data_IF_476463413598
#
_entry.id   IF_476463413598
#
_cell.length_a   1.000
_cell.length_b   1.000
_cell.length_c   1.000
_cell.angle_alpha   90.00
_cell.angle_beta   90.00
_cell.angle_gamma   90.00
#
_symmetry.space_group_name_H-M   'P 1'
#
loop_
_entity.id
_entity.type
_entity.pdbx_description
1 polymer ?
#
# COMPACT_ATOMS: atom_id res chain seq x y z
N UNK A 1 8.00 -18.96 -4.73
CA UNK A 1 6.65 -18.11 -4.19
C UNK A 1 6.83 -17.86 -3.48
N UNK A 2 7.21 -18.27 -1.92
CA UNK A 2 7.28 -18.19 -0.46
C UNK A 2 8.61 -16.90 -0.76
N UNK A 3 9.35 -17.56 -1.48
CA UNK A 3 10.73 -16.69 -1.54
C UNK A 3 10.80 -15.20 -2.10
N UNK A 4 9.75 -14.70 -2.75
CA UNK A 4 9.30 -13.82 -3.60
C UNK A 4 8.46 -12.77 -2.49
N UNK A 5 8.00 -13.12 -1.21
CA UNK A 5 7.26 -12.69 -0.18
C UNK A 5 8.90 -12.09 0.93
N UNK A 6 9.50 -13.42 1.27
CA UNK A 6 10.50 -13.67 1.93
C UNK A 6 11.62 -12.07 1.30
N UNK A 7 11.53 -12.15 0.05
CA UNK A 7 12.65 -10.89 -0.70
C UNK A 7 11.85 -9.47 -0.17
N UNK A 8 10.67 -9.14 -0.32
CA UNK A 8 9.95 -8.20 -0.36
C UNK A 8 10.11 -7.81 1.31
N UNK A 9 9.90 -9.00 2.42
CA UNK A 9 10.19 -8.43 3.62
C UNK A 9 11.74 -8.21 3.88
N UNK A 10 12.33 -8.79 3.31
CA UNK A 10 14.50 -8.60 3.44
C UNK A 10 14.22 -7.14 2.94
N UNK A 11 15.59 -6.45 4.04
CA UNK A 11 16.16 -5.12 3.40
C UNK A 11 16.71 -5.26 1.67
N UNK A 12 16.30 -4.85 0.51
CA UNK A 12 16.15 -4.83 -0.36
C UNK A 12 16.33 -3.11 -1.34
N UNK A 13 16.99 -3.32 -2.99
CA UNK A 13 16.83 -1.82 -3.22
C UNK A 13 15.10 -1.30 -3.14
N UNK A 14 15.13 -0.18 -3.04
CA UNK A 14 13.25 0.72 -3.06
C UNK A 14 12.95 -0.13 -5.02
N UNK A 15 11.84 0.24 -4.92
CA UNK A 15 10.96 -0.03 -6.21
C UNK A 15 11.70 1.21 -7.09
N UNK A 16 11.62 2.54 -6.49
CA UNK A 16 12.27 3.55 -6.62
C UNK A 16 13.51 3.97 -6.94
N UNK A 17 14.40 3.38 -6.34
CA UNK A 17 16.08 2.93 -7.23
C UNK A 17 15.90 2.12 -8.25
N UNK A 18 15.17 0.68 -8.14
CA UNK A 18 15.16 -0.18 -9.16
C UNK A 18 14.31 0.76 -10.62
N UNK A 19 13.78 1.76 -10.43
CA UNK A 19 12.72 2.69 -11.59
C UNK A 19 13.52 3.64 -12.13
N UNK A 20 14.18 4.20 -11.20
CA UNK A 20 14.97 5.31 -11.31
C UNK A 20 15.29 5.92 -12.91
N UNK A 21 15.56 5.59 -13.53
CA UNK A 21 15.64 5.95 -14.82
C UNK A 21 14.33 6.08 -15.37
N UNK A 22 13.45 5.65 -15.29
CA UNK A 22 11.68 5.32 -16.20
C UNK A 22 11.14 6.58 -15.62
N UNK A 23 11.65 6.74 -14.25
CA UNK A 23 10.67 7.71 -13.09
C UNK A 23 11.52 9.27 -13.81
N UNK A 24 12.78 9.28 -14.20
CA UNK A 24 13.64 10.48 -14.48
C UNK A 24 13.07 10.53 -16.19
N UNK A 25 12.69 10.17 -16.74
CA UNK A 25 12.47 9.90 -18.19
C UNK A 25 10.69 10.57 -18.11
N UNK A 26 9.80 10.67 -16.87
CA UNK A 26 8.96 11.25 -16.86
C UNK A 26 9.25 12.64 -16.15
N UNK A 27 9.88 12.73 -16.02
CA UNK A 27 10.38 14.25 -15.07
C UNK A 27 9.95 14.02 -13.61
N UNK A 28 9.96 13.19 -13.03
CA UNK A 28 9.39 12.79 -11.93
C UNK A 28 10.28 12.61 -10.56
N UNK A 29 10.28 13.97 -10.01
CA UNK A 29 11.88 14.03 -9.16
C UNK A 29 11.66 13.53 -7.44
N UNK A 30 10.61 13.27 -7.17
CA UNK A 30 9.98 12.56 -5.50
C UNK A 30 9.04 11.40 -6.26
N UNK A 31 8.89 10.52 -5.93
CA UNK A 31 8.62 9.11 -6.13
C UNK A 31 8.37 8.63 -4.99
N UNK A 32 7.70 7.47 -4.59
CA UNK A 32 6.89 7.19 -4.06
C UNK A 32 6.31 5.40 -3.93
N UNK A 33 6.06 4.22 -3.17
CA UNK A 33 5.56 3.30 -3.89
C UNK A 33 4.03 3.68 -3.41
N UNK A 34 3.11 3.99 -4.58
CA UNK A 34 1.34 3.93 -3.88
C UNK A 34 0.88 2.76 -3.51
N UNK A 35 1.05 1.53 -3.53
CA UNK A 35 0.75 0.76 -2.11
C UNK A 35 2.69 0.24 -2.02
N UNK A 36 2.41 0.15 -0.51
CA UNK A 36 3.22 -0.52 0.16
C UNK A 36 3.23 -2.08 0.50
N UNK A 37 3.73 -3.29 0.58
CA UNK A 37 4.16 -4.10 0.77
C UNK A 37 3.65 -4.76 2.05
N UNK A 38 4.29 -3.75 2.60
CA UNK A 38 4.63 -4.31 4.25
C UNK A 38 2.88 -4.08 4.53
N UNK A 39 2.53 -2.44 4.04
CA UNK A 39 1.28 -2.60 4.86
C UNK A 39 0.11 -3.06 4.25
N UNK A 40 0.47 -3.51 2.95
CA UNK A 40 -0.64 -4.59 2.21
C UNK A 40 -0.70 -6.19 3.04
N UNK A 41 0.26 -6.27 3.61
CA UNK A 41 0.50 -7.79 3.68
C UNK A 41 0.06 -8.04 5.36
N UNK A 42 0.36 -6.76 6.31
CA UNK A 42 -0.08 -6.41 7.68
C UNK A 42 -1.73 -6.45 7.44
N UNK A 43 -2.14 -5.75 6.70
CA UNK A 43 -3.77 -6.06 6.44
C UNK A 43 -4.38 -7.14 6.21
N UNK A 44 -3.58 -8.07 5.25
CA UNK A 44 -3.59 -9.56 5.14
C UNK A 44 -3.86 -10.63 6.44
N UNK A 45 -3.01 -10.34 7.04
CA UNK A 45 -2.35 -10.61 8.47
C UNK A 45 -3.45 -10.58 9.71
N UNK A 46 -4.18 -9.44 9.52
CA UNK A 46 -5.19 -9.40 9.99
C UNK A 46 -6.26 -9.48 9.69
N UNK A 47 -6.91 -9.59 8.46
CA UNK A 47 -8.16 -10.65 7.99
C UNK A 47 -7.99 -11.72 8.00
N UNK A 48 -6.80 -12.39 8.01
CA UNK A 48 -6.49 -13.74 7.79
C UNK A 48 -6.41 -14.72 9.52
N UNK A 49 -5.83 -14.01 10.69
CA UNK A 49 -5.29 -13.90 11.45
C UNK A 49 -5.72 -13.11 12.30
N UNK A 50 -6.89 -12.91 13.01
CA UNK A 50 -7.80 -11.70 13.54
C UNK A 50 -7.11 -11.84 14.87
N UNK A 51 -7.03 -12.87 15.26
CA UNK A 51 -6.67 -13.46 16.88
C UNK A 51 -4.36 -13.37 17.51
N UNK A 52 -4.76 -12.80 16.32
CA UNK A 52 -2.80 -12.61 16.16
C UNK A 52 -2.53 -11.36 15.87
N UNK A 53 -3.68 -9.80 15.90
CA UNK A 53 -3.25 -8.64 15.53
C UNK A 53 -4.40 -7.69 16.29
N UNK A 54 -3.69 -6.84 17.45
CA UNK A 54 -4.76 -5.64 17.86
C UNK A 54 -4.20 -4.59 17.08
N UNK A 55 -5.00 -3.34 17.19
CA UNK A 55 -5.03 -1.95 16.78
C UNK A 55 -4.85 -1.02 18.26
N UNK A 56 -4.09 -0.59 17.85
CA UNK A 56 -3.83 0.91 19.26
C UNK A 56 -5.32 1.37 19.41
N UNK A 57 -5.68 1.35 20.81
CA UNK A 57 -6.93 2.23 20.67
C UNK A 57 -7.62 3.19 19.89
N UNK A 58 -8.02 3.91 19.48
CA UNK A 58 -8.22 4.72 18.62
C UNK A 58 -7.31 5.33 17.74
N UNK A 59 -6.64 4.05 17.24
CA UNK A 59 -5.08 4.32 16.63
C UNK A 59 -5.64 3.66 15.20
N UNK A 60 -4.56 3.35 14.61
CA UNK A 60 -4.62 3.58 13.04
C UNK A 60 -3.00 2.33 12.71
N UNK A 61 -2.77 1.68 13.91
CA UNK A 61 -1.12 1.11 14.07
C UNK A 61 -1.75 -0.33 14.52
N UNK A 62 -1.37 -1.48 13.64
CA UNK A 62 -1.69 -2.57 13.70
C UNK A 62 -0.23 -2.92 14.54
N UNK A 63 -0.30 -4.02 16.14
CA UNK A 63 0.71 -4.51 16.62
C UNK A 63 0.08 -5.93 16.66
N UNK A 64 1.23 -6.89 16.92
CA UNK A 64 0.66 -8.58 17.53
C UNK A 64 0.49 -8.68 18.73
N UNK A 65 -0.44 -9.05 19.06
CA UNK A 65 -1.05 -9.98 20.70
C UNK A 65 0.04 -11.45 21.00
N UNK A 66 0.76 -10.38 21.35
CA UNK A 66 2.27 -12.02 22.19
C UNK A 66 2.42 -11.43 23.76
N UNK A 67 2.50 -10.41 23.62
CA UNK A 67 2.22 -10.22 25.01
C UNK A 67 2.13 -8.61 26.06
N UNK A 68 1.20 -8.02 26.46
CA UNK A 68 0.23 -6.83 26.83
C UNK A 68 1.50 -6.08 26.92
N UNK A 69 2.60 -6.30 27.84
CA UNK A 69 3.64 -5.21 27.84
C UNK A 69 4.95 -5.27 27.19
N UNK A 70 5.04 -6.55 26.27
CA UNK A 70 6.25 -5.95 24.80
C UNK A 70 5.24 -5.26 23.63
N UNK A 71 3.65 -5.29 23.34
CA UNK A 71 3.03 -4.93 22.30
C UNK A 71 3.19 -4.15 22.10
N UNK A 72 3.17 -2.54 22.83
CA UNK A 72 3.27 -1.18 22.49
C UNK A 72 4.52 -0.90 21.54
N UNK A 73 5.81 -1.58 21.79
CA UNK A 73 6.84 -0.96 21.08
C UNK A 73 6.95 -2.01 19.69
N UNK A 74 6.29 -3.06 19.70
CA UNK A 74 6.55 -3.89 18.13
C UNK A 74 5.35 -3.52 17.70
N UNK A 75 6.31 -3.04 16.56
CA UNK A 75 4.98 -2.62 15.14
C UNK A 75 5.09 -4.21 14.25
N UNK A 76 3.88 -4.62 13.74
CA UNK A 76 3.71 -5.74 13.00
C UNK A 76 3.98 -5.42 11.89
N UNK A 77 4.45 -4.38 11.18
CA UNK A 77 4.78 -4.14 9.64
C UNK A 77 6.42 -3.98 9.50
N UNK A 78 7.20 -4.00 10.96
CA UNK A 78 8.83 -4.12 11.11
C UNK A 78 8.91 -5.39 10.16
N UNK A 79 9.76 -5.09 9.05
CA UNK A 79 10.28 -6.15 8.57
C UNK A 79 11.21 -7.30 9.35
N UNK A 80 12.22 -7.06 10.12
CA UNK A 80 12.16 -8.15 11.06
C UNK A 80 11.48 -8.93 11.58
N UNK A 81 10.06 -8.51 12.66
CA UNK A 81 9.18 -9.14 12.81
C UNK A 81 8.62 -10.23 12.02
N UNK A 82 8.25 -9.61 10.61
CA UNK A 82 7.56 -10.31 9.53
C UNK A 82 8.07 -11.20 8.93
N UNK A 83 9.40 -11.25 9.15
CA UNK A 83 10.37 -12.67 8.68
C UNK A 83 10.40 -13.57 9.80
N UNK A 84 10.62 -13.45 11.21
CA UNK A 84 10.42 -13.94 12.25
C UNK A 84 9.49 -15.23 12.03
N UNK A 85 8.39 -14.27 12.07
CA UNK A 85 7.17 -14.67 12.20
C UNK A 85 6.35 -15.31 10.55
N UNK A 86 7.42 -15.43 9.57
CA UNK A 86 6.83 -15.74 8.05
C UNK A 86 5.96 -16.88 8.08
N UNK A 87 6.61 -18.10 8.82
CA UNK A 87 6.18 -19.47 8.57
C UNK A 87 4.63 -19.75 9.36
N UNK A 88 4.20 -18.48 9.99
CA UNK A 88 3.34 -18.69 10.60
C UNK A 88 2.20 -18.06 9.89
N UNK A 89 2.04 -17.53 9.29
CA UNK A 89 1.45 -17.30 8.04
C UNK A 89 0.55 -17.43 6.85
N UNK A 90 1.13 -19.12 6.86
CA UNK A 90 0.67 -20.33 5.60
C UNK A 90 -0.24 -19.84 4.75
N UNK A 91 -1.60 -19.84 4.95
CA UNK A 91 -2.52 -19.47 4.27
C UNK A 91 -2.62 -18.21 3.39
N UNK A 92 -2.13 -17.07 4.29
CA UNK A 92 -1.59 -15.57 3.15
C UNK A 92 -0.37 -16.01 2.48
N UNK A 93 0.51 -16.49 3.11
CA UNK A 93 1.45 -16.75 2.20
C UNK A 93 1.12 -17.16 0.92
N UNK A 94 0.30 -18.55 0.89
CA UNK A 94 -0.03 -19.06 -0.45
C UNK A 94 -1.17 -18.18 -0.95
N UNK A 95 -1.70 -17.26 -0.86
CA UNK A 95 -3.13 -16.50 -1.41
C UNK A 95 -2.60 -16.04 -2.95
N UNK A 96 -3.47 -16.83 -3.78
CA UNK A 96 -3.20 -16.37 -5.16
C UNK A 96 -3.00 -14.83 -5.63
N UNK A 97 -3.71 -13.81 -5.00
CA UNK A 97 -4.25 -12.63 -5.27
C UNK A 97 -2.99 -11.42 -4.45
N UNK A 98 -2.39 -12.38 -3.70
CA UNK A 98 -1.33 -11.51 -3.03
C UNK A 98 0.10 -11.97 -3.62
N UNK A 99 0.20 -13.21 -4.55
CA UNK A 99 1.00 -13.23 -5.48
C UNK A 99 0.82 -12.76 -6.62
N UNK A 100 -0.11 -12.53 -7.17
CA UNK A 100 -0.30 -11.39 -8.60
C UNK A 100 -0.12 -10.05 -7.76
N UNK A 101 -0.68 -9.73 -6.61
CA UNK A 101 -0.07 -8.52 -6.67
C UNK A 101 1.20 -8.16 -6.75
N UNK A 102 2.39 -9.36 -5.87
CA UNK A 102 3.77 -9.00 -5.78
C UNK A 102 4.21 -9.28 -7.55
N UNK A 103 3.84 -9.64 -7.95
CA UNK A 103 3.81 -9.97 -9.43
C UNK A 103 3.98 -8.17 -10.32
N UNK A 104 3.29 -7.54 -9.74
CA UNK A 104 3.37 -5.97 -10.50
C UNK A 104 3.55 -5.21 -9.43
N UNK A 105 4.38 -5.41 -8.25
CA UNK A 105 4.48 -4.34 -6.96
C UNK A 105 5.55 -3.35 -7.42
N UNK A 106 6.83 -4.51 -8.43
CA UNK A 106 7.98 -3.76 -8.75
C UNK A 106 8.04 -3.01 -10.33
N UNK A 107 6.43 -2.56 -10.56
CA UNK A 107 5.70 -1.58 -11.74
C UNK A 107 5.76 -0.37 -11.63
N UNK A 108 5.86 0.48 -12.69
CA UNK A 108 5.82 1.77 -13.26
C UNK A 108 4.29 2.32 -12.32
N UNK A 109 3.13 1.43 -12.76
CA UNK A 109 2.07 1.59 -12.22
C UNK A 109 1.81 1.70 -10.70
N UNK A 110 2.50 1.48 -9.96
CA UNK A 110 2.74 1.30 -8.29
C UNK A 110 3.84 2.43 -8.31
N UNK A 111 3.95 3.11 -8.99
CA UNK A 111 4.77 4.12 -8.36
C UNK A 111 4.00 5.54 -8.29
N UNK A 112 4.44 6.60 -7.73
CA UNK A 112 3.58 7.93 -7.88
C UNK A 112 4.47 8.50 -7.68
N UNK A 113 4.36 9.70 -8.54
CA UNK A 113 5.40 11.41 -8.32
C UNK A 113 4.27 12.37 -6.89
N UNK A 114 5.47 12.37 -5.89
CA UNK A 114 5.66 12.88 -4.83
C UNK A 114 6.08 14.70 -4.23
N UNK A 115 5.94 15.32 -3.68
CA UNK A 115 6.91 16.37 -3.37
C UNK A 115 7.68 16.49 -2.25
N UNK A 116 8.42 17.10 -2.49
CA UNK A 116 9.66 17.18 -1.13
C UNK A 116 9.06 17.23 0.18
N UNK A 117 9.23 16.74 1.28
CA UNK A 117 8.36 16.53 2.58
C UNK A 117 6.79 15.30 2.45
N UNK A 118 6.49 14.69 1.75
CA UNK A 118 5.99 13.78 1.18
C UNK A 118 5.76 12.38 1.85
N UNK A 119 5.63 11.22 1.80
CA UNK A 119 5.91 10.30 3.23
C UNK A 119 7.55 9.54 2.90
N UNK A 120 8.02 10.04 1.91
CA UNK A 120 9.89 9.93 1.76
C UNK A 120 10.68 10.91 2.88
N UNK A 121 9.40 11.82 3.70
CA UNK A 121 10.26 13.04 4.41
C UNK A 121 9.55 13.25 5.84
N UNK A 122 8.12 12.60 5.94
CA UNK A 122 7.44 13.14 7.21
C UNK A 122 7.55 11.87 7.83
N UNK A 123 7.62 10.37 7.64
CA UNK A 123 8.03 9.40 8.31
C UNK A 123 6.65 8.63 8.49
N UNK A 124 6.31 7.55 8.61
CA UNK A 124 5.42 6.60 8.76
C UNK A 124 4.36 6.91 9.52
N UNK A 125 3.26 7.61 9.16
CA UNK A 125 1.92 8.01 10.16
C UNK A 125 0.53 6.84 9.89
N UNK A 126 1.21 5.29 10.73
CA UNK A 126 0.37 4.49 10.87
C UNK A 126 -0.28 3.80 9.55
N UNK A 127 -1.74 3.15 9.36
CA UNK A 127 -2.03 2.33 8.18
C UNK A 127 -2.52 3.83 7.17
N UNK A 128 -2.05 4.93 7.48
CA UNK A 128 -2.94 6.00 6.19
C UNK A 128 -1.66 6.14 5.40
N UNK A 129 -0.74 5.07 5.38
CA UNK A 129 -0.34 5.29 4.27
C UNK A 129 -1.24 4.34 2.63
N UNK A 130 -2.38 4.53 3.08
CA UNK A 130 -3.23 2.99 2.05
C UNK A 130 -3.68 4.59 0.89
N UNK A 131 -2.97 4.72 -0.31
CA UNK A 131 -3.52 5.58 -1.39
C UNK A 131 -4.94 6.21 -1.61
N UNK A 132 -5.65 5.31 -1.55
CA UNK A 132 -7.38 5.21 -1.45
C UNK A 132 -7.62 6.35 -0.33
N UNK A 133 -6.78 6.25 0.79
CA UNK A 133 -7.11 7.17 1.82
C UNK A 133 -6.19 8.37 1.59
N UNK A 134 -5.40 8.52 1.26
CA UNK A 134 -4.25 9.27 1.50
C UNK A 134 -4.70 10.62 0.70
N UNK A 135 -4.50 10.15 -0.83
CA UNK A 135 -4.60 11.20 -1.93
C UNK A 135 -5.70 11.52 -2.05
N UNK A 136 -7.03 11.03 -1.16
CA UNK A 136 -8.22 11.86 -1.21
C UNK A 136 -8.59 12.09 0.34
N UNK A 137 -7.70 12.43 1.02
CA UNK A 137 -8.02 13.56 1.80
C UNK A 137 -7.80 15.21 1.40
N UNK A 138 -9.01 15.56 2.04
CA UNK A 138 -8.89 17.12 1.24
C UNK A 138 -7.96 17.98 1.62
N UNK A 139 -7.14 17.65 2.48
CA UNK A 139 -6.12 17.92 3.16
C UNK A 139 -4.97 17.81 1.98
N UNK A 140 -4.65 16.84 1.47
CA UNK A 140 -3.98 16.00 0.68
C UNK A 140 -4.48 16.60 -0.55
N UNK A 141 -5.54 17.02 -0.80
CA UNK A 141 -5.67 17.33 -2.80
C UNK A 141 -5.24 18.34 -2.52
N UNK A 142 -5.91 19.40 -1.68
CA UNK A 142 -5.43 21.06 -1.88
C UNK A 142 -3.88 21.40 -1.99
N UNK A 143 -3.24 20.28 -1.39
CA UNK A 143 -1.67 20.36 -0.91
C UNK A 143 -1.07 19.81 -2.26
N UNK A 144 -2.13 18.48 -3.35
CA UNK A 144 -1.47 18.09 -4.13
C UNK A 144 -1.55 19.28 -5.49
N UNK A 145 -2.53 19.61 -5.48
CA UNK A 145 -2.60 20.69 -6.34
C UNK A 145 -2.19 22.30 -6.55
N UNK A 146 -1.53 22.53 -5.49
CA UNK A 146 -0.29 23.17 -5.49
C UNK A 146 0.99 22.67 -5.91
N UNK A 147 1.14 21.45 -6.34
CA UNK A 147 2.71 20.88 -6.49
C UNK A 147 1.93 20.52 -8.25
N UNK A 148 1.16 20.32 -8.59
CA UNK A 148 0.02 19.29 -9.67
C UNK A 148 -0.49 19.95 -10.20
N UNK A 149 -0.59 20.61 -11.64
CA UNK A 149 -1.85 21.43 -12.33
C UNK A 149 -3.13 20.38 -12.70
N UNK A 150 -2.38 18.91 -13.08
CA UNK A 150 -3.27 18.50 -13.14
C UNK A 150 -3.58 17.28 -12.59
N UNK A 151 -3.86 17.56 -11.01
CA UNK A 151 -4.28 16.50 -10.04
C UNK A 151 -5.70 16.39 -10.28
N UNK A 152 -5.80 14.86 -10.22
CA UNK A 152 -7.24 14.30 -10.65
C UNK A 152 -7.69 14.82 -11.86
N UNK A 153 -7.60 15.45 -12.76
CA UNK A 153 -7.64 15.37 -14.33
C UNK A 153 -7.90 13.62 -14.81
N UNK A 154 -8.89 13.53 -15.80
CA UNK A 154 -9.17 12.40 -16.19
C UNK A 154 -7.53 11.56 -16.73
N UNK A 155 -6.18 12.71 -16.89
CA UNK A 155 -5.14 11.94 -17.82
C UNK A 155 -3.68 11.86 -16.73
N UNK A 156 -4.77 12.31 -14.94
CA UNK A 156 -3.67 12.41 -14.16
C UNK A 156 -3.16 10.58 -13.20
N UNK A 157 -2.49 10.87 -13.39
CA UNK A 157 -1.54 10.24 -12.46
C UNK A 157 -2.29 9.86 -11.06
N UNK A 158 -2.56 10.72 -10.51
CA UNK A 158 -3.69 10.67 -9.29
C UNK A 158 -5.12 10.38 -9.54
N UNK A 159 -5.32 10.05 -10.34
CA UNK A 159 -6.81 9.37 -10.80
C UNK A 159 -6.75 7.92 -10.84
N UNK A 160 -7.23 7.69 -10.10
CA UNK A 160 -7.43 6.34 -10.20
C UNK A 160 -8.66 5.65 -9.19
N UNK A 161 -8.97 4.73 -9.38
CA UNK A 161 -10.22 4.19 -9.06
C UNK A 161 -10.16 3.75 -7.11
N UNK A 162 -11.19 4.42 -6.84
CA UNK A 162 -10.80 4.20 -4.76
C UNK A 162 -11.89 2.80 -5.14
N UNK A 163 -11.22 2.03 -3.65
CA UNK A 163 -12.00 0.95 -3.20
C UNK A 163 -12.85 1.12 -2.56
N UNK A 164 -14.68 0.53 -3.28
CA UNK A 164 -15.59 0.98 -2.34
C UNK A 164 -16.15 -0.36 -1.89
N UNK A 165 -17.24 -0.56 -0.62
CA UNK A 165 -17.62 -1.66 -0.21
C UNK A 165 -19.24 -1.84 -1.72
N UNK A 166 -19.16 -3.22 -1.27
CA UNK A 166 -19.69 -3.63 -2.28
C UNK A 166 -20.99 -3.63 -2.75
N UNK A 167 -20.99 -3.17 -4.18
CA UNK A 167 -22.81 -2.77 -3.95
C UNK A 167 -23.26 -1.73 -3.53
N UNK A 168 -22.34 -0.82 -3.13
CA UNK A 168 -22.74 0.74 -2.85
C UNK A 168 -21.90 2.22 -3.07
N UNK A 169 -20.86 1.69 -3.83
CA UNK A 169 -19.75 2.66 -4.83
C UNK A 169 -19.34 3.68 -3.60
N UNK A 170 -20.01 2.98 -2.11
CA UNK A 170 -19.10 3.95 -0.72
C UNK A 170 -17.72 3.51 -1.05
N UNK A 171 -17.04 4.78 -1.41
CA UNK A 171 -15.39 4.38 -0.70
C UNK A 171 -15.12 3.49 1.01
N UNK A 172 -13.91 2.50 0.93
CA UNK A 172 -13.95 2.36 2.25
C UNK A 172 -13.04 3.51 3.23
N UNK A 173 -13.79 3.58 4.54
CA UNK A 173 -12.76 4.49 5.38
C UNK A 173 -11.86 2.89 6.17
N UNK A 174 -10.90 4.54 6.75
CA UNK A 174 -9.76 3.49 7.73
C UNK A 174 -10.64 2.12 8.84
N UNK A 175 -11.54 2.42 9.15
CA UNK A 175 -12.18 1.18 9.84
C UNK A 175 -12.77 0.26 8.76
N UNK A 176 -13.53 0.33 8.13
CA UNK A 176 -13.31 -0.47 7.20
C UNK A 176 -12.16 -1.21 6.67
N UNK A 177 -10.85 -0.58 6.43
CA UNK A 177 -9.74 -1.57 6.06
C UNK A 177 -9.50 -2.13 7.18
N UNK A 178 -9.36 -1.76 8.29
CA UNK A 178 -8.99 -2.25 9.63
C UNK A 178 -10.05 -3.68 10.03
N UNK A 179 -10.85 -3.79 9.71
CA UNK A 179 -11.79 -4.80 9.93
C UNK A 179 -12.58 -5.88 9.00
N UNK A 180 -11.78 -5.34 7.43
CA UNK A 180 -11.46 -6.44 6.61
C UNK A 180 -11.13 -8.19 6.74
N UNK A 181 -12.41 -8.81 6.02
CA UNK A 181 -12.58 -9.89 6.50
C UNK A 181 -11.75 -11.15 5.33
N UNK A 182 -11.63 -12.00 5.04
CA UNK A 182 -10.96 -12.74 4.00
C UNK A 182 -11.30 -12.21 2.92
N UNK A 183 -12.74 -12.77 2.16
CA UNK A 183 -12.95 -12.41 0.78
C UNK A 183 -12.58 -10.85 0.59
N UNK A 184 -12.83 -9.67 1.59
CA UNK A 184 -13.03 -8.18 1.44
C UNK A 184 -11.13 -7.98 1.38
N UNK A 185 -10.23 -8.36 1.78
CA UNK A 185 -9.25 -8.40 1.11
C UNK A 185 -8.27 -9.41 0.10
N UNK A 186 -9.30 -10.36 -0.19
CA UNK A 186 -8.72 -10.64 -1.67
C UNK A 186 -9.56 -9.80 -2.52
N UNK A 187 -10.38 -9.59 -2.46
CA UNK A 187 -10.90 -8.03 -3.38
C UNK A 187 -10.38 -7.19 -3.48
N UNK A 188 -9.58 -6.43 -2.40
CA UNK A 188 -8.92 -5.60 -2.50
C UNK A 188 -7.48 -5.77 -2.84
N UNK A 189 -6.93 -6.70 -2.86
CA UNK A 189 -6.09 -7.29 -3.60
C UNK A 189 -5.86 -7.22 -5.26
N UNK A 190 -7.05 -7.62 -5.53
CA UNK A 190 -7.25 -7.49 -7.14
C UNK A 190 -7.78 -5.85 -7.04
N UNK A 191 -8.24 -5.03 -6.86
CA UNK A 191 -8.72 -3.79 -6.79
C UNK A 191 -6.70 -3.48 -6.90
N UNK A 192 -6.11 -3.46 -6.05
CA UNK A 192 -4.60 -2.69 -6.35
C UNK A 192 -3.84 -3.21 -7.66
N UNK A 193 -4.31 -4.49 -7.85
CA UNK A 193 -4.01 -5.09 -8.76
C UNK A 193 -3.96 -4.09 -10.52
N UNK A 194 -5.21 -4.14 -10.33
CA UNK A 194 -6.12 -3.82 -11.59
C UNK A 194 -5.83 -2.40 -11.47
N UNK A 195 -5.83 -1.76 -10.45
CA UNK A 195 -5.35 0.01 -10.04
C UNK A 195 -3.64 -0.20 -10.65
N UNK A 196 -2.68 -0.66 -10.46
CA UNK A 196 -1.78 -0.96 -10.90
C UNK A 196 -1.20 -1.34 -12.53
N UNK A 197 -2.19 -2.36 -13.01
CA UNK A 197 -2.13 -2.44 -14.34
C UNK A 197 -2.88 -1.39 -15.09
N UNK A 198 -3.89 -0.73 -14.78
CA UNK A 198 -4.54 0.69 -15.61
C UNK A 198 -3.15 1.80 -15.82
N UNK A 199 -2.82 1.51 -14.60
CA UNK A 199 -1.49 2.82 -14.79
C UNK A 199 -0.58 2.30 -15.48
N UNK A 200 -0.69 1.61 -15.59
CA UNK A 200 0.93 0.95 -16.23
C UNK A 200 0.44 1.10 -17.93
N UNK A 201 -0.73 0.71 -18.30
CA UNK A 201 -1.27 1.10 -19.73
C UNK A 201 -1.69 2.77 -19.96
N UNK A 202 -1.58 3.60 -18.69
CA UNK A 202 -1.69 5.23 -19.22
C UNK A 202 0.01 5.48 -19.57
N UNK A 203 1.04 5.19 -18.93
CA UNK A 203 2.44 5.50 -18.95
C UNK A 203 3.15 5.73 -20.29
N UNK A 204 2.81 4.77 -21.25
CA UNK A 204 2.85 4.41 -22.80
C UNK A 204 2.06 5.42 -23.61
N UNK A 205 0.95 6.35 -23.36
CA UNK A 205 0.09 7.02 -23.39
C UNK A 205 0.24 8.60 -22.96
N UNK A 206 0.98 9.19 -21.91
CA UNK A 206 1.64 10.41 -21.51
C UNK A 206 2.56 10.97 -21.87
N UNK A 207 2.19 11.78 -22.99
CA UNK A 207 3.43 12.98 -23.47
C UNK A 207 3.17 13.82 -22.30
N UNK A 208 3.92 13.51 -21.81
CA UNK A 208 3.79 14.70 -20.45
C UNK A 208 4.11 16.15 -21.53
#
# INVERSE_FOLDING_TARGET
MNEMIIKRLSPSKSVEDLLIKKTSDLNWKYVDVLFSFKGIYTLGIKAFYPNKVSTVPNGTVLYPIENEVKNRRQRLYSGAYLLNHFEEYQELNTLKELHEFIQVYETLGNLIPVWPGANSHRGVFGVYDLADLYFYDSKIEEFGRSFYNNFFTETSVYNFTRFCQQGSGIPYDIQDYLSMDREEYRRFLNHIVQVIQDRNNQFPSTNL
#
